data_IF_977799610297
#
_entry.id   IF_977799610297
#
_cell.length_a   1.000
_cell.length_b   1.000
_cell.length_c   1.000
_cell.angle_alpha   90.00
_cell.angle_beta   90.00
_cell.angle_gamma   90.00
#
_symmetry.space_group_name_H-M   'P 1'
#
loop_
_entity.id
_entity.type
_entity.pdbx_description
1 polymer ?
#
# COMPACT_ATOMS: atom_id res chain seq x y z
N UNK A 1 -16.20 -22.48 -13.06
CA UNK A 1 -14.91 -22.00 -12.57
C UNK A 1 -14.22 -20.30 -12.04
N UNK A 2 -14.33 -19.45 -11.54
CA UNK A 2 -13.92 -18.35 -11.64
C UNK A 2 -12.17 -18.62 -11.44
N UNK A 3 -11.31 -18.58 -12.78
CA UNK A 3 -10.50 -18.13 -12.64
C UNK A 3 -9.40 -16.93 -11.72
N UNK A 4 -9.32 -17.53 -10.75
CA UNK A 4 -8.23 -16.59 -9.87
C UNK A 4 -7.44 -16.13 -11.03
N UNK A 5 -7.53 -14.75 -10.99
CA UNK A 5 -6.59 -13.19 -11.18
C UNK A 5 -5.47 -13.97 -10.46
N UNK A 6 -4.64 -14.28 -11.35
CA UNK A 6 -3.06 -14.34 -10.33
C UNK A 6 -2.40 -12.59 -9.84
N UNK A 7 -2.84 -12.36 -8.91
CA UNK A 7 -2.41 -11.43 -8.10
C UNK A 7 -1.02 -11.24 -8.02
N UNK A 8 -0.61 -11.44 -8.48
CA UNK A 8 1.09 -10.68 -8.57
C UNK A 8 1.73 -10.01 -7.39
N UNK A 9 1.76 -10.73 -6.69
CA UNK A 9 2.38 -9.90 -5.13
C UNK A 9 3.40 -8.77 -5.26
N UNK A 10 3.55 -7.91 -4.94
CA UNK A 10 4.29 -6.70 -5.16
C UNK A 10 5.11 -6.35 -3.91
N UNK A 11 6.07 -5.56 -3.75
CA UNK A 11 6.64 -5.18 -3.15
C UNK A 11 6.57 -3.33 -2.91
N UNK A 12 6.23 -2.21 -2.20
CA UNK A 12 6.44 -0.64 -1.91
C UNK A 12 7.08 -0.23 -1.19
N UNK A 13 8.09 0.11 -1.43
CA UNK A 13 8.70 1.27 -0.29
C UNK A 13 8.50 2.68 -0.43
N UNK A 14 8.22 3.62 0.67
CA UNK A 14 7.59 4.87 0.95
C UNK A 14 7.64 5.05 1.89
N UNK A 15 7.44 6.16 2.20
CA UNK A 15 7.35 7.43 3.93
C UNK A 15 5.74 7.59 3.60
N UNK A 16 5.04 7.06 4.70
CA UNK A 16 3.84 7.63 5.14
C UNK A 16 3.67 9.08 5.18
N UNK A 17 3.06 9.48 4.59
CA UNK A 17 2.54 11.07 4.02
C UNK A 17 1.14 11.31 5.45
N UNK A 18 0.30 10.40 5.02
CA UNK A 18 -1.13 10.78 5.70
C UNK A 18 -1.84 9.33 6.09
N UNK A 19 -2.12 9.35 7.43
CA UNK A 19 -3.26 8.17 7.94
C UNK A 19 -5.09 8.55 8.17
N UNK A 20 -5.10 8.49 6.63
CA UNK A 20 -6.48 8.75 6.49
C UNK A 20 -7.49 7.86 6.99
N UNK A 21 -6.87 6.75 7.50
CA UNK A 21 -8.43 6.15 8.22
C UNK A 21 -7.66 4.68 8.90
N UNK A 22 -8.15 4.77 10.50
CA UNK A 22 -7.02 3.53 11.29
C UNK A 22 -8.81 3.24 11.79
N UNK A 23 -8.82 2.01 12.16
CA UNK A 23 -9.81 1.33 12.50
C UNK A 23 -8.81 -0.33 13.14
N UNK A 24 -9.13 -0.50 14.11
CA UNK A 24 -8.23 -1.83 15.01
C UNK A 24 -6.82 -1.63 14.06
N UNK A 25 -6.50 -3.08 13.68
CA UNK A 25 -5.17 -3.10 12.74
C UNK A 25 -5.59 -2.63 10.99
N UNK A 26 -6.61 -2.35 10.73
CA UNK A 26 -6.54 -2.13 9.32
C UNK A 26 -6.62 -0.41 9.16
N UNK A 27 -5.95 0.20 8.05
CA UNK A 27 -5.00 1.25 7.66
C UNK A 27 -5.45 1.62 6.43
N UNK A 28 -5.85 2.58 6.24
CA UNK A 28 -5.34 3.54 4.65
C UNK A 28 -4.37 4.50 4.82
N UNK A 29 -3.73 4.57 3.99
CA UNK A 29 -2.67 5.68 4.31
C UNK A 29 -2.38 6.20 2.89
N UNK A 30 -1.81 7.13 2.51
CA UNK A 30 -1.04 7.81 1.62
C UNK A 30 0.40 7.63 1.73
N UNK A 31 1.14 7.32 0.92
CA UNK A 31 2.83 7.22 0.66
C UNK A 31 3.19 7.56 -0.41
N UNK A 32 4.59 8.54 0.03
CA UNK A 32 5.09 8.95 -0.94
C UNK A 32 5.95 7.66 -1.43
N UNK A 33 5.87 7.43 -2.58
CA UNK A 33 7.11 6.22 -3.24
C UNK A 33 8.29 6.77 -3.79
N UNK A 34 8.88 5.74 -2.89
CA UNK A 34 10.47 5.52 -2.56
C UNK A 34 11.14 5.31 -4.26
N UNK A 35 10.30 3.61 -4.32
CA UNK A 35 10.69 2.55 -4.87
C UNK A 35 9.18 1.25 -5.17
N UNK A 36 8.80 0.41 -6.09
CA UNK A 36 8.26 -0.06 -6.43
C UNK A 36 8.34 -1.19 -6.93
N UNK A 37 7.60 -2.51 -7.19
CA UNK A 37 8.29 -3.31 -8.26
C UNK A 37 6.99 -3.83 -9.37
N UNK A 38 6.23 -3.02 -9.66
CA UNK A 38 5.46 -2.87 -10.27
C UNK A 38 4.83 -1.39 -11.17
N UNK A 39 4.49 -1.48 -11.80
CA UNK A 39 4.23 0.21 -12.91
C UNK A 39 3.75 1.11 -12.04
N UNK A 40 4.17 1.77 -11.63
CA UNK A 40 3.95 3.37 -10.95
C UNK A 40 4.20 4.19 -11.45
N UNK A 41 4.09 5.10 -11.68
CA UNK A 41 4.76 6.71 -12.47
C UNK A 41 4.02 7.49 -11.16
N UNK A 42 3.07 7.70 -10.79
CA UNK A 42 2.88 8.83 -9.36
C UNK A 42 3.64 8.99 -8.27
N UNK A 43 3.63 9.89 -7.72
CA UNK A 43 4.34 10.71 -6.25
C UNK A 43 4.15 9.62 -5.11
N UNK A 44 3.20 9.38 -5.32
CA UNK A 44 2.09 9.35 -4.15
C UNK A 44 1.14 7.82 -4.39
N UNK A 45 0.40 7.05 -3.39
CA UNK A 45 0.13 5.86 -3.98
C UNK A 45 -0.93 5.56 -2.75
N UNK A 46 -2.21 5.03 -2.47
CA UNK A 46 -2.76 4.79 -1.24
C UNK A 46 -2.57 3.50 -1.22
N UNK A 47 -1.97 3.13 0.11
CA UNK A 47 -2.02 1.85 0.44
C UNK A 47 -3.18 1.19 1.99
N UNK A 48 -3.59 0.31 1.35
CA UNK A 48 -4.77 -0.27 2.68
C UNK A 48 -4.34 -1.50 2.84
N UNK A 49 -5.00 -2.19 3.97
CA UNK A 49 -4.51 -3.29 4.36
C UNK A 49 -4.88 -3.55 6.07
N UNK A 50 -4.54 -4.61 6.45
CA UNK A 50 -4.67 -5.00 8.19
C UNK A 50 -2.72 -5.04 8.35
N UNK A 51 -2.34 -3.71 8.25
CA UNK A 51 -1.10 -3.41 8.93
C UNK A 51 -0.30 -2.99 9.72
N UNK A 52 -1.72 -2.98 11.08
CA UNK A 52 -0.86 -2.48 12.14
C UNK A 52 -1.07 -1.02 12.28
N UNK A 53 0.17 -0.59 13.13
CA UNK A 53 0.36 0.65 13.98
C UNK A 53 1.45 0.94 12.60
N UNK A 54 1.15 2.37 12.26
CA UNK A 54 1.98 3.45 11.02
C UNK A 54 2.41 4.66 11.92
N UNK A 55 3.40 5.05 11.22
CA UNK A 55 3.73 6.49 11.90
C UNK A 55 3.73 7.56 10.55
N UNK A 56 3.65 8.54 11.03
CA UNK A 56 3.50 9.47 9.77
C UNK A 56 4.76 9.96 9.50
N UNK A 57 5.69 10.45 8.31
CA UNK A 57 6.92 10.77 8.19
C UNK A 57 8.18 9.22 7.81
N UNK A 58 7.74 8.36 8.63
CA UNK A 58 8.67 7.13 9.00
C UNK A 58 8.26 5.87 7.68
N UNK A 59 9.36 6.00 7.35
CA UNK A 59 9.54 5.04 5.66
C UNK A 59 9.21 2.88 6.16
N UNK A 60 8.51 2.66 5.30
CA UNK A 60 7.98 1.49 5.74
C UNK A 60 8.00 1.09 3.99
N UNK A 61 8.31 -0.55 4.19
CA UNK A 61 8.50 -1.46 2.89
C UNK A 61 7.39 -2.09 3.33
N UNK A 62 5.65 -2.43 1.94
CA UNK A 62 5.06 -3.07 2.03
C UNK A 62 4.66 -3.86 1.18
N UNK A 63 4.36 -5.03 1.79
CA UNK A 63 4.36 -6.31 0.80
C UNK A 63 2.84 -6.52 0.53
N UNK A 64 1.68 -6.87 -0.74
CA UNK A 64 1.07 -6.85 -1.11
C UNK A 64 0.59 -6.69 -2.73
N UNK A 65 -0.58 -5.89 -3.39
CA UNK A 65 -0.29 -6.06 -4.49
C UNK A 65 -1.62 -4.80 -5.32
N UNK A 66 -1.02 -4.59 -6.03
CA UNK A 66 -1.92 -3.45 -6.90
C UNK A 66 -3.52 -3.94 -7.52
N UNK A 67 -4.67 -3.25 -7.11
CA UNK A 67 -6.06 -3.77 -7.28
C UNK A 67 -6.32 -2.25 -8.09
N UNK A 68 -7.08 -2.37 -9.36
CA UNK A 68 -8.10 -1.25 -9.91
C UNK A 68 -9.57 -1.02 -9.44
N UNK A 69 -9.89 -0.22 -8.63
CA UNK A 69 -11.24 0.01 -8.36
C UNK A 69 -11.35 1.36 -9.13
N UNK A 70 -12.82 0.90 -9.26
CA UNK A 70 -13.82 1.77 -10.39
C UNK A 70 -13.82 3.10 -10.11
N UNK A 71 -13.74 3.74 -9.16
CA UNK A 71 -13.77 4.96 -8.78
C UNK A 71 -12.58 5.91 -8.03
N UNK A 72 -11.74 5.05 -7.72
CA UNK A 72 -10.68 5.71 -6.72
C UNK A 72 -9.17 5.10 -7.63
N UNK A 73 -9.19 4.95 -9.00
CA UNK A 73 -8.40 4.25 -9.60
C UNK A 73 -7.02 3.13 -8.80
N UNK A 74 -6.03 3.01 -9.24
CA UNK A 74 -5.50 1.91 -8.88
C UNK A 74 -4.68 2.29 -7.12
N UNK A 75 -4.62 1.39 -6.37
CA UNK A 75 -4.40 1.52 -5.15
C UNK A 75 -3.60 0.13 -4.64
N UNK A 76 -2.50 0.32 -3.64
CA UNK A 76 -1.75 -1.26 -2.84
C UNK A 76 -2.41 -1.56 -1.94
N UNK A 77 -3.18 -2.83 -2.11
CA UNK A 77 -3.93 -3.74 -1.35
C UNK A 77 -2.90 -4.57 -0.03
N UNK A 78 -1.78 -3.99 0.46
CA UNK A 78 -0.73 -4.09 1.97
C UNK A 78 -1.49 -5.72 2.57
N UNK A 79 -0.79 -6.35 2.88
CA UNK A 79 -0.58 -7.30 3.61
C UNK A 79 0.15 -7.26 5.30
N UNK A 80 1.28 -6.79 5.01
CA UNK A 80 2.23 -6.59 6.02
C UNK A 80 2.94 -5.10 5.53
N UNK A 81 3.45 -4.57 6.92
CA UNK A 81 4.32 -3.39 6.39
C UNK A 81 5.13 -3.49 7.37
N UNK A 82 6.52 -3.32 7.38
CA UNK A 82 7.57 -3.36 7.93
C UNK A 82 8.23 -2.00 7.73
N UNK A 83 8.13 -1.42 9.03
CA UNK A 83 9.41 -0.03 9.62
C UNK A 83 10.92 -0.60 8.53
N UNK A 84 11.38 0.96 8.68
CA UNK A 84 13.03 0.37 7.35
C UNK A 84 13.67 2.04 7.84
N UNK A 85 12.85 2.64 8.33
CA UNK A 85 13.78 3.64 8.80
C UNK A 85 13.54 4.46 10.04
#
# INVERSE_FOLDING_TARGET
>A
MPKSKLVNEGSLTGVVQDITFADGFFRILVVRVVRCSFDWTRPEITVSGPIGEVMEGEEYQFIGHLVLKPRFGQQFVARQAKRIG
#
